data_IF_650610486288
#
_entry.id   IF_650610486288
#
_cell.length_a   1.000
_cell.length_b   1.000
_cell.length_c   1.000
_cell.angle_alpha   90.00
_cell.angle_beta   90.00
_cell.angle_gamma   90.00
#
_symmetry.space_group_name_H-M   'P 1'
#
loop_
_entity.id
_entity.type
_entity.pdbx_description
1 polymer ?
#
# COMPACT_ATOMS: atom_id res chain seq x y z
N UNK A 1 3.95 9.57 -21.87
CA UNK A 1 2.40 8.78 -22.18
C UNK A 1 2.41 8.52 -23.23
N UNK A 2 2.14 7.67 -23.57
CA UNK A 2 1.54 7.49 -25.44
C UNK A 2 -0.16 7.08 -25.13
N UNK A 3 -0.49 8.10 -25.69
CA UNK A 3 -1.99 7.97 -25.74
C UNK A 3 -2.49 7.73 -27.29
N UNK A 4 -1.80 8.26 -28.03
CA UNK A 4 -1.52 7.70 -29.57
C UNK A 4 -2.21 9.30 -30.28
N UNK A 5 -2.22 10.59 -29.45
CA UNK A 5 -2.03 11.18 -29.45
C UNK A 5 -1.21 12.75 -28.50
N UNK A 6 -0.52 13.38 -28.71
CA UNK A 6 0.28 14.59 -28.53
C UNK A 6 -1.25 15.56 -27.66
N UNK A 7 -1.74 15.58 -27.99
CA UNK A 7 -3.34 16.59 -27.33
C UNK A 7 -3.83 15.30 -26.03
N UNK A 8 -3.65 15.04 -26.42
CA UNK A 8 -4.52 14.14 -25.06
C UNK A 8 -3.57 13.73 -24.08
N UNK A 9 -2.17 13.48 -24.30
CA UNK A 9 -0.97 13.23 -23.24
C UNK A 9 -0.86 15.17 -22.43
N UNK A 10 -0.92 15.70 -23.14
CA UNK A 10 -1.39 17.02 -22.60
C UNK A 10 -2.44 17.03 -21.57
N UNK A 11 -3.44 16.54 -22.17
CA UNK A 11 -4.27 16.25 -21.38
C UNK A 11 -4.92 16.12 -19.96
N UNK A 12 -3.97 14.73 -20.56
CA UNK A 12 -3.65 13.65 -19.02
C UNK A 12 -3.32 14.51 -17.93
N UNK A 13 -2.13 15.62 -18.00
CA UNK A 13 -1.11 15.85 -17.56
C UNK A 13 -1.67 17.36 -17.27
N UNK A 14 -2.30 17.71 -17.52
CA UNK A 14 -3.18 18.73 -17.12
C UNK A 14 -4.82 18.69 -16.14
N UNK A 15 -4.89 17.38 -16.24
CA UNK A 15 -6.04 17.01 -15.59
C UNK A 15 -5.27 16.66 -13.87
N UNK A 16 -3.95 15.91 -14.03
CA UNK A 16 -3.65 15.54 -13.14
C UNK A 16 -2.34 16.57 -12.47
N UNK A 17 -2.53 17.70 -13.02
CA UNK A 17 -2.11 19.07 -12.13
C UNK A 17 -3.26 19.60 -11.34
N UNK A 18 -4.56 19.33 -12.11
CA UNK A 18 -5.52 20.09 -11.49
C UNK A 18 -6.06 19.13 -9.88
N UNK A 19 -5.74 17.54 -10.35
CA UNK A 19 -6.24 16.60 -8.96
C UNK A 19 -5.09 17.10 -8.17
N UNK A 20 -3.44 17.31 -8.26
CA UNK A 20 -3.21 17.49 -7.47
C UNK A 20 -2.93 18.95 -6.74
N UNK A 21 -3.28 19.72 -7.79
CA UNK A 21 -3.36 21.55 -6.77
C UNK A 21 -4.86 21.68 -5.93
N UNK A 22 -6.14 21.12 -6.34
CA UNK A 22 -7.17 21.22 -5.83
C UNK A 22 -7.46 19.61 -5.25
N UNK A 23 -6.96 18.94 -4.68
CA UNK A 23 -7.08 17.19 -4.58
C UNK A 23 -8.54 17.27 -3.98
N UNK A 24 -9.05 16.02 -4.13
CA UNK A 24 -10.30 15.97 -3.37
C UNK A 24 -11.39 16.45 -3.83
N UNK A 25 -11.32 17.43 -4.80
CA UNK A 25 -12.77 18.36 -5.08
C UNK A 25 -12.87 17.04 -7.24
N UNK A 26 -14.13 17.79 -7.35
CA UNK A 26 -15.02 17.17 -8.26
C UNK A 26 -14.07 17.95 -9.70
N UNK A 27 -14.59 17.15 -10.56
CA UNK A 27 -14.39 17.11 -11.98
C UNK A 27 -14.13 19.10 -12.45
N UNK A 28 -15.67 19.32 -12.49
CA UNK A 28 -15.69 20.85 -12.84
C UNK A 28 -15.23 21.81 -11.47
N UNK A 29 -14.42 21.39 -10.20
CA UNK A 29 -13.69 22.65 -9.40
C UNK A 29 -12.07 22.34 -9.81
N UNK A 30 -11.47 21.61 -10.77
CA UNK A 30 -10.23 20.50 -11.05
C UNK A 30 -9.88 22.09 -12.12
N UNK A 31 -11.10 22.83 -12.54
CA UNK A 31 -10.12 23.83 -13.79
C UNK A 31 -11.41 25.32 -14.05
N UNK A 32 -10.72 26.11 -14.05
CA UNK A 32 -11.53 27.74 -14.14
C UNK A 32 -12.35 27.40 -14.89
N UNK A 33 -12.41 27.21 -16.36
CA UNK A 33 -13.10 27.29 -17.98
C UNK A 33 -13.58 25.95 -18.30
N UNK A 34 -15.07 26.33 -18.55
CA UNK A 34 -16.00 25.49 -18.33
C UNK A 34 -15.58 24.52 -19.48
N UNK A 35 -15.02 24.92 -21.39
CA UNK A 35 -13.91 24.35 -21.76
C UNK A 35 -13.21 23.07 -21.33
N UNK A 36 -12.34 23.22 -20.24
CA UNK A 36 -11.53 22.51 -19.94
C UNK A 36 -12.20 21.21 -18.78
N UNK A 37 -13.17 21.40 -18.48
CA UNK A 37 -14.46 20.64 -17.56
C UNK A 37 -14.73 19.37 -18.64
N UNK A 38 -15.51 20.15 -19.79
CA UNK A 38 -16.08 19.72 -21.03
C UNK A 38 -14.80 18.72 -21.66
N UNK A 39 -13.55 19.04 -21.54
CA UNK A 39 -12.34 18.07 -22.22
C UNK A 39 -12.04 17.02 -21.00
N UNK A 40 -12.32 17.46 -19.85
CA UNK A 40 -11.57 16.63 -18.80
C UNK A 40 -12.85 15.16 -19.14
N UNK A 41 -14.10 15.17 -18.98
CA UNK A 41 -15.14 14.65 -19.58
C UNK A 41 -15.15 13.58 -20.49
N UNK A 42 -14.99 14.01 -21.78
CA UNK A 42 -14.71 13.60 -22.78
C UNK A 42 -13.20 12.74 -23.22
N UNK A 43 -12.25 13.07 -22.41
CA UNK A 43 -11.09 12.59 -22.07
C UNK A 43 -11.30 10.99 -21.88
N UNK A 44 -11.99 11.62 -20.21
CA UNK A 44 -12.31 10.12 -19.38
C UNK A 44 -13.46 9.01 -20.47
N UNK A 45 -14.10 9.63 -21.29
CA UNK A 45 -14.77 8.64 -22.26
C UNK A 45 -13.99 8.06 -23.64
N UNK A 46 -12.79 8.18 -23.43
CA UNK A 46 -12.20 7.55 -24.69
C UNK A 46 -11.59 6.19 -24.42
N UNK A 47 -11.41 5.69 -25.54
CA UNK A 47 -11.23 4.08 -25.32
C UNK A 47 -9.67 4.22 -25.19
N UNK A 48 -8.68 5.04 -25.12
CA UNK A 48 -7.13 4.78 -25.07
C UNK A 48 -6.73 5.50 -23.82
N UNK A 49 -7.74 6.00 -23.27
CA UNK A 49 -8.12 6.46 -21.70
C UNK A 49 -7.80 5.17 -20.93
N UNK A 50 -7.47 4.36 -20.55
CA UNK A 50 -7.18 2.78 -19.88
C UNK A 50 -6.21 3.14 -18.51
N UNK A 51 -6.59 2.08 -17.54
CA UNK A 51 -5.29 2.23 -16.07
C UNK A 51 -4.18 2.36 -16.69
N UNK A 52 -3.80 0.92 -17.88
CA UNK A 52 -2.52 0.72 -17.61
C UNK A 52 -2.13 1.64 -18.64
N UNK A 53 -2.49 2.27 -19.74
CA UNK A 53 -2.05 3.28 -20.85
C UNK A 53 -1.61 4.80 -19.61
N UNK A 54 -2.42 5.31 -19.10
CA UNK A 54 -2.10 6.22 -18.00
C UNK A 54 -1.36 6.15 -17.24
N UNK A 55 -0.83 5.05 -16.50
CA UNK A 55 -0.07 4.77 -15.39
C UNK A 55 1.39 4.33 -16.21
N UNK A 56 1.31 3.66 -16.84
CA UNK A 56 2.70 3.43 -17.38
C UNK A 56 4.09 4.25 -17.60
N UNK A 57 3.65 5.58 -18.02
CA UNK A 57 4.86 6.16 -17.59
C UNK A 57 5.41 6.45 -16.17
N UNK A 58 4.60 6.56 -15.12
CA UNK A 58 4.66 6.71 -13.70
C UNK A 58 5.09 5.15 -13.26
N UNK A 59 5.01 4.20 -13.63
CA UNK A 59 5.08 2.63 -13.44
C UNK A 59 6.78 2.54 -14.12
N UNK A 60 6.79 2.81 -14.76
CA UNK A 60 8.61 3.09 -15.88
C UNK A 60 9.27 3.90 -14.96
N UNK A 61 9.31 4.83 -14.59
CA UNK A 61 9.55 5.44 -13.38
C UNK A 61 10.06 4.94 -12.04
N UNK A 62 9.15 3.88 -11.45
CA UNK A 62 8.95 3.16 -10.83
C UNK A 62 10.38 2.46 -10.98
N UNK A 63 10.14 1.71 -12.33
CA UNK A 63 10.74 0.47 -11.90
C UNK A 63 12.51 0.92 -12.29
N UNK A 64 12.92 2.24 -13.17
CA UNK A 64 14.02 2.45 -13.20
C UNK A 64 14.22 2.80 -11.87
N UNK A 65 13.78 3.28 -10.70
CA UNK A 65 14.29 3.57 -9.09
C UNK A 65 14.51 2.48 -8.06
N UNK A 66 13.19 1.37 -8.93
CA UNK A 66 13.53 0.02 -8.06
C UNK A 66 14.99 -1.08 -8.86
N UNK A 67 15.65 -0.29 -9.65
CA UNK A 67 17.24 -0.86 -10.32
C UNK A 67 18.12 -0.38 -9.76
N UNK A 68 18.02 0.32 -8.98
CA UNK A 68 19.13 1.18 -7.99
C UNK A 68 19.79 0.27 -6.78
N UNK A 69 20.41 0.35 -6.48
CA UNK A 69 21.48 -0.87 -5.65
C UNK A 69 20.44 -0.31 -4.47
N UNK A 70 20.14 -1.34 -3.21
CA UNK A 70 19.23 -1.16 -2.27
C UNK A 70 17.97 -2.11 -1.99
N UNK A 71 17.37 -1.82 -1.03
CA UNK A 71 16.51 -2.59 -0.83
C UNK A 71 14.84 -1.75 -0.92
N UNK A 72 14.01 -2.41 -2.18
CA UNK A 72 12.52 -1.62 -1.86
C UNK A 72 11.82 -3.14 -1.45
N UNK A 73 10.54 -2.25 -0.57
CA UNK A 73 9.75 -2.91 -0.15
C UNK A 73 8.52 -2.93 -0.99
N UNK A 74 7.49 -3.60 -1.78
CA UNK A 74 6.59 -4.07 -2.42
C UNK A 74 5.00 -4.41 -1.36
N UNK A 75 4.78 -2.88 -1.09
CA UNK A 75 3.54 -3.37 -0.72
C UNK A 75 2.42 -3.74 -1.00
N UNK A 76 1.87 -4.73 -0.82
CA UNK A 76 0.93 -5.06 -1.35
C UNK A 76 -0.70 -5.32 -0.48
N UNK A 77 -1.90 -4.61 -1.16
CA UNK A 77 -3.10 -5.29 -0.23
C UNK A 77 -4.50 -4.90 -1.26
N UNK A 78 -5.37 -5.40 -1.08
CA UNK A 78 -6.46 -5.07 -1.74
C UNK A 78 -7.36 -3.98 -0.57
N UNK A 79 -8.44 -3.19 -2.22
CA UNK A 79 -9.28 -2.35 -1.33
C UNK A 79 -10.64 -2.10 -2.20
N UNK A 80 -11.71 -2.31 -1.47
CA UNK A 80 -13.08 -2.56 -2.29
C UNK A 80 -13.31 -0.80 -2.57
N UNK A 81 -13.81 -0.47 -3.78
CA UNK A 81 -14.52 0.93 -4.22
C UNK A 81 -15.43 0.70 -4.49
N UNK A 82 -16.77 1.50 -3.86
CA UNK A 82 -17.76 0.70 -3.61
C UNK A 82 -18.71 2.30 -4.09
N UNK A 83 -19.94 2.40 -5.09
CA UNK A 83 -20.55 3.45 -4.98
C UNK A 83 -22.14 2.91 -5.18
N UNK A 84 -22.96 3.40 -4.79
CA UNK A 84 -24.08 3.10 -4.19
C UNK A 84 -24.94 4.43 -4.86
N UNK A 85 -26.10 3.68 -6.72
CA UNK A 85 -26.74 4.59 -7.10
C UNK A 85 -28.06 3.96 -7.27
N UNK A 86 -29.04 5.03 -7.44
CA UNK A 86 -30.19 4.30 -8.06
C UNK A 86 -30.36 3.87 -9.38
N UNK A 87 -29.49 3.57 -10.38
CA UNK A 87 -29.53 3.37 -11.84
C UNK A 87 -28.26 2.93 -11.89
N UNK A 88 -27.84 1.61 -12.56
CA UNK A 88 -26.98 0.88 -12.38
C UNK A 88 -25.77 1.65 -13.42
N UNK A 89 -24.64 1.56 -12.95
CA UNK A 89 -23.27 1.90 -13.60
C UNK A 89 -22.65 0.40 -14.58
N UNK A 90 -22.69 0.87 -16.05
CA UNK A 90 -21.70 -0.21 -16.80
C UNK A 90 -20.72 -0.54 -16.38
N UNK A 91 -20.26 -1.84 -16.43
CA UNK A 91 -18.77 -2.10 -15.91
C UNK A 91 -18.20 -1.80 -15.14
N UNK A 92 -18.94 -1.92 -13.89
CA UNK A 92 -18.81 -2.60 -12.45
C UNK A 92 -19.65 -3.55 -12.00
N UNK A 93 -19.00 -4.25 -11.12
CA UNK A 93 -19.42 -5.78 -10.46
C UNK A 93 -20.42 -4.92 -9.28
N UNK A 94 -21.85 -5.90 -9.05
CA UNK A 94 -22.28 -5.59 -8.04
C UNK A 94 -21.62 -6.15 -6.76
N UNK A 95 -21.87 -5.51 -5.36
CA UNK A 95 -21.36 -5.78 -4.23
C UNK A 95 -22.31 -5.54 -2.93
N UNK A 96 -22.66 -6.35 -2.04
CA UNK A 96 -23.44 -6.60 -1.11
C UNK A 96 -24.56 -7.22 -1.11
N UNK A 97 -25.32 -7.07 -0.26
CA UNK A 97 -26.68 -8.10 -0.56
C UNK A 97 -28.03 -7.08 -1.25
N UNK A 98 -28.68 -7.79 -1.78
CA UNK A 98 -29.60 -7.07 -3.23
C UNK A 98 -30.69 -6.05 -2.79
N UNK A 99 -30.94 -6.20 -1.45
CA UNK A 99 -31.84 -5.82 -1.29
C UNK A 99 -32.60 -4.35 -0.69
N UNK A 100 -31.57 -3.21 -1.24
CA UNK A 100 -31.63 -1.80 -1.37
C UNK A 100 -30.44 -1.64 -2.24
N UNK A 101 -30.21 -0.25 -2.70
CA UNK A 101 -30.07 0.99 -4.05
C UNK A 101 -28.43 -0.11 -4.32
N UNK A 102 -28.78 -0.28 -5.94
CA UNK A 102 -27.83 -0.94 -6.46
C UNK A 102 -26.28 -0.19 -6.25
N UNK A 103 -25.71 -1.20 -5.21
CA UNK A 103 -24.48 -1.16 -4.57
C UNK A 103 -23.32 -1.96 -5.67
N UNK A 104 -22.39 -1.10 -6.38
CA UNK A 104 -21.58 -1.71 -7.38
C UNK A 104 -20.24 -0.83 -7.22
N UNK A 105 -19.38 -2.29 -7.27
CA UNK A 105 -17.80 -1.27 -7.40
C UNK A 105 -16.78 -2.25 -7.95
N UNK A 106 -15.87 -2.10 -7.77
CA UNK A 106 -14.65 -3.13 -7.73
C UNK A 106 -13.59 -3.34 -6.82
N UNK A 107 -12.59 -4.27 -6.49
CA UNK A 107 -11.69 -4.93 -5.94
C UNK A 107 -10.69 -4.28 -6.53
N UNK A 108 -9.28 -2.83 -5.67
CA UNK A 108 -8.17 -2.49 -6.47
C UNK A 108 -7.60 -3.35 -5.58
N UNK A 109 -6.97 -3.80 -6.00
CA UNK A 109 -5.47 -4.70 -5.87
C UNK A 109 -4.11 -3.72 -5.98
N UNK A 110 -3.39 -3.42 -5.13
CA UNK A 110 -2.03 -2.25 -5.46
C UNK A 110 -1.26 -2.97 -5.43
N UNK A 111 0.32 -2.60 -5.47
CA UNK A 111 1.76 -2.99 -5.26
C UNK A 111 1.97 -1.29 -5.21
N UNK A 112 2.32 -0.52 -3.88
CA UNK A 112 2.90 0.40 -3.55
C UNK A 112 4.70 -0.17 -3.71
N UNK A 113 5.56 0.95 -3.98
CA UNK A 113 6.67 0.63 -3.98
C UNK A 113 7.64 1.64 -2.67
N UNK A 114 8.10 1.29 -2.60
CA UNK A 114 9.17 2.07 -1.22
C UNK A 114 10.45 1.62 -0.96
N UNK A 115 11.16 2.86 -0.84
CA UNK A 115 13.09 2.35 -0.85
C UNK A 115 12.92 2.45 0.77
N UNK A 116 13.23 0.95 1.14
CA UNK A 116 13.55 0.12 2.80
C UNK A 116 14.76 0.91 3.30
N UNK A 117 14.87 1.80 4.15
CA UNK A 117 15.96 2.07 5.03
C UNK A 117 15.95 1.36 6.00
N UNK A 118 16.92 0.25 5.81
CA UNK A 118 17.83 -0.54 7.13
C UNK A 118 18.19 0.79 8.41
N UNK A 119 17.53 0.08 9.66
CA UNK A 119 17.70 1.09 10.94
C UNK A 119 18.89 0.65 11.25
N UNK A 120 19.95 1.91 12.08
CA UNK A 120 21.13 1.64 12.53
C UNK A 120 20.75 1.07 14.21
N UNK A 121 19.44 1.77 14.66
CA UNK A 121 19.57 1.47 16.35
C UNK A 121 18.07 0.47 16.01
N UNK A 122 18.47 -0.27 17.29
CA UNK A 122 16.90 -1.37 17.88
C UNK A 122 16.09 -0.17 18.04
N UNK A 123 14.68 -0.17 17.28
CA UNK A 123 13.78 1.44 17.95
C UNK A 123 12.75 0.62 17.78
N UNK A 124 11.23 0.53 18.53
CA UNK A 124 9.82 -0.10 17.80
C UNK A 124 9.25 0.66 17.00
N UNK A 125 9.83 1.12 15.51
CA UNK A 125 9.14 2.06 14.82
C UNK A 125 10.51 1.83 13.66
N UNK A 126 9.68 1.30 12.60
CA UNK A 126 10.24 1.68 11.21
C UNK A 126 11.03 3.48 11.27
N UNK A 127 12.03 3.53 10.35
CA UNK A 127 12.57 4.69 9.79
C UNK A 127 11.89 5.04 8.83
N UNK A 128 11.43 6.74 8.46
CA UNK A 128 11.04 6.99 7.05
C UNK A 128 10.82 5.94 5.98
N UNK A 129 10.07 5.87 4.73
CA UNK A 129 10.59 5.12 3.70
C UNK A 129 10.43 6.65 2.52
N UNK A 130 11.50 6.31 1.63
CA UNK A 130 11.22 6.84 0.10
C UNK A 130 9.99 6.30 -0.92
N UNK A 131 8.80 7.37 -0.80
CA UNK A 131 7.77 6.41 -1.55
C UNK A 131 8.01 6.72 -3.00
N UNK A 132 8.24 5.44 -3.63
CA UNK A 132 8.70 5.34 -5.35
C UNK A 132 7.62 6.00 -5.73
N UNK A 133 6.15 5.34 -5.88
CA UNK A 133 5.02 4.97 -5.95
C UNK A 133 4.49 3.85 -6.48
N UNK A 134 3.05 3.41 -6.95
CA UNK A 134 2.59 2.37 -7.94
C UNK A 134 3.64 1.54 -8.95
N UNK A 135 3.73 0.60 -8.75
CA UNK A 135 4.35 -0.64 -9.34
C UNK A 135 3.50 -1.11 -10.44
N UNK A 136 2.53 -1.76 -9.60
CA UNK A 136 1.06 -2.50 -10.18
C UNK A 136 -0.28 -2.10 -9.47
N UNK A 137 -1.17 -2.08 -10.49
CA UNK A 137 -2.29 -2.03 -10.03
C UNK A 137 -3.52 -2.78 -10.76
N UNK A 138 -4.59 -3.45 -10.16
CA UNK A 138 -5.57 -4.52 -10.95
C UNK A 138 -6.77 -3.85 -10.58
N UNK A 139 -7.92 -3.94 -11.28
CA UNK A 139 -9.46 -3.24 -10.58
C UNK A 139 -10.11 -4.57 -11.14
N UNK A 140 -10.23 -5.50 -10.20
CA UNK A 140 -11.26 -6.98 -9.83
C UNK A 140 -12.61 -6.73 -10.02
N UNK A 141 -12.95 -7.16 -10.89
CA UNK A 141 -15.00 -7.38 -10.62
C UNK A 141 -15.34 -8.63 -10.00
N UNK A 142 -15.35 -8.33 -8.73
CA UNK A 142 -15.97 -9.65 -7.92
C UNK A 142 -17.00 -10.56 -8.94
N UNK A 143 -16.67 -11.91 -8.65
CA UNK A 143 -17.41 -12.73 -9.49
C UNK A 143 -18.67 -13.15 -8.51
N UNK A 144 -19.68 -13.95 -8.82
CA UNK A 144 -20.60 -14.76 -8.04
C UNK A 144 -20.04 -15.45 -6.69
N UNK A 145 -20.55 -15.31 -5.28
CA UNK A 145 -19.93 -16.65 -4.69
C UNK A 145 -20.21 -18.19 -5.28
N UNK A 146 -19.45 -19.29 -4.95
CA UNK A 146 -19.97 -20.62 -5.40
C UNK A 146 -21.21 -20.90 -4.69
N UNK A 147 -22.43 -21.56 -5.78
CA UNK A 147 -23.17 -22.12 -5.52
C UNK A 147 -23.01 -23.05 -4.60
N UNK A 148 -23.92 -23.65 -3.77
CA UNK A 148 -23.82 -24.47 -2.86
C UNK A 148 -23.65 -26.03 -3.40
N UNK A 149 -23.93 -26.48 -4.69
CA UNK A 149 -23.68 -27.15 -5.39
C UNK A 149 -22.18 -27.25 -6.16
N UNK A 150 -21.24 -26.36 -5.89
CA UNK A 150 -20.02 -26.47 -6.41
C UNK A 150 -18.81 -27.70 -5.53
N UNK A 151 -18.57 -28.14 -6.06
CA UNK A 151 -17.38 -28.81 -5.12
C UNK A 151 -16.34 -27.83 -5.18
N UNK A 152 -15.24 -28.58 -3.81
CA UNK A 152 -14.02 -28.04 -3.83
C UNK A 152 -13.22 -27.81 -5.05
N UNK A 153 -13.08 -28.95 -5.90
CA UNK A 153 -12.62 -29.37 -6.94
C UNK A 153 -12.75 -28.09 -8.04
N UNK A 154 -14.29 -27.94 -8.14
CA UNK A 154 -14.65 -26.84 -9.32
C UNK A 154 -14.59 -25.60 -8.41
N UNK A 155 -14.59 -25.33 -7.11
CA UNK A 155 -14.30 -23.81 -6.33
C UNK A 155 -12.69 -23.81 -6.66
N UNK A 156 -11.73 -24.43 -6.61
CA UNK A 156 -9.58 -24.88 -6.70
C UNK A 156 -9.85 -24.31 -8.28
N UNK A 157 -11.21 -24.61 -9.34
CA UNK A 157 -10.52 -24.42 -10.76
C UNK A 157 -10.77 -23.14 -11.33
N UNK A 158 -11.93 -22.42 -10.44
CA UNK A 158 -12.05 -21.04 -10.95
C UNK A 158 -11.09 -20.03 -11.14
N UNK A 159 -11.02 -19.72 -12.58
CA UNK A 159 -10.06 -19.21 -13.00
C UNK A 159 -9.99 -17.18 -12.16
N UNK A 160 -11.13 -16.57 -11.95
CA UNK A 160 -11.37 -15.56 -11.85
C UNK A 160 -11.61 -15.08 -10.41
N UNK A 161 -10.44 -16.07 -9.49
CA UNK A 161 -10.56 -15.43 -7.91
C UNK A 161 -10.11 -14.14 -7.44
N UNK A 162 -10.48 -14.05 -6.03
CA UNK A 162 -9.92 -12.97 -5.50
C UNK A 162 -8.21 -13.15 -5.03
N UNK A 163 -8.49 -14.78 -4.28
CA UNK A 163 -6.68 -14.99 -3.98
C UNK A 163 -5.68 -15.17 -5.15
N UNK A 164 -6.63 -14.91 -6.38
CA UNK A 164 -5.15 -15.07 -7.83
C UNK A 164 -4.68 -13.47 -7.56
N UNK A 165 -5.13 -12.57 -7.29
CA UNK A 165 -4.76 -11.25 -7.55
C UNK A 165 -3.34 -11.26 -7.49
N UNK A 166 -2.84 -11.66 -6.06
CA UNK A 166 -1.53 -11.91 -5.80
C UNK A 166 -0.57 -12.50 -6.66
N UNK A 167 -0.80 -13.57 -7.26
CA UNK A 167 0.03 -14.58 -8.54
C UNK A 167 -0.30 -13.42 -10.10
N UNK A 168 -1.21 -13.09 -9.53
CA UNK A 168 -1.40 -12.14 -11.57
C UNK A 168 -0.66 -10.95 -11.20
N UNK A 169 -0.66 -10.28 -9.99
CA UNK A 169 0.34 -9.34 -9.54
C UNK A 169 2.15 -9.72 -9.95
N UNK A 170 1.74 -10.56 -9.46
CA UNK A 170 3.46 -11.54 -9.52
C UNK A 170 3.96 -11.32 -10.87
N UNK A 171 3.48 -11.83 -11.72
CA UNK A 171 2.66 -12.08 -13.15
C UNK A 171 3.59 -10.75 -13.72
N UNK A 172 2.51 -9.89 -13.70
CA UNK A 172 2.60 -8.22 -14.27
C UNK A 172 3.62 -7.34 -13.77
N UNK A 173 4.17 -7.67 -12.08
CA UNK A 173 5.37 -6.99 -11.75
C UNK A 173 6.39 -7.82 -12.39
N UNK A 174 6.67 -9.57 -12.47
CA UNK A 174 7.83 -9.55 -13.36
C UNK A 174 9.64 -9.85 -12.47
N UNK A 175 10.16 -10.44 -13.13
CA UNK A 175 11.49 -10.98 -12.76
C UNK A 175 11.63 -9.73 -11.84
N UNK A 176 12.30 -10.00 -10.34
CA UNK A 176 13.49 -9.40 -9.86
C UNK A 176 14.64 -9.12 -10.23
N UNK A 177 15.38 -8.21 -9.59
CA UNK A 177 16.62 -7.79 -9.90
C UNK A 177 17.95 -9.46 -10.42
N UNK A 178 18.70 -8.76 -11.35
CA UNK A 178 19.47 -9.72 -11.05
C UNK A 178 20.75 -9.65 -10.85
N UNK A 179 21.06 -8.15 -10.03
CA UNK A 179 21.70 -7.18 -9.37
C UNK A 179 21.83 -8.04 -7.94
N UNK A 180 22.82 -8.39 -7.22
CA UNK A 180 23.30 -8.75 -5.82
C UNK A 180 22.70 -7.33 -4.69
N UNK A 181 22.87 -6.36 -5.12
CA UNK A 181 23.10 -5.19 -4.66
C UNK A 181 21.92 -4.79 -4.62
N UNK A 182 20.73 -5.16 -5.03
CA UNK A 182 19.17 -4.61 -5.45
C UNK A 182 18.37 -5.91 -4.80
N UNK A 183 17.96 -5.47 -3.83
CA UNK A 183 16.22 -6.50 -3.23
C UNK A 183 15.00 -6.18 -3.01
N UNK A 184 14.16 -6.98 -4.07
CA UNK A 184 13.01 -6.59 -4.03
C UNK A 184 12.18 -7.47 -3.02
N UNK A 185 11.24 -7.49 -2.37
CA UNK A 185 10.66 -7.30 -0.80
C UNK A 185 9.02 -7.13 -1.21
N UNK A 186 8.27 -8.39 -1.30
CA UNK A 186 6.83 -8.32 -1.22
C UNK A 186 6.28 -8.30 0.56
N UNK A 187 5.58 -7.32 0.48
CA UNK A 187 5.34 -7.19 2.13
C UNK A 187 4.08 -7.28 1.89
N UNK A 188 3.25 -8.30 2.44
CA UNK A 188 1.58 -8.47 2.58
C UNK A 188 1.11 -9.40 3.75
N UNK A 189 -0.27 -9.06 3.80
CA UNK A 189 -0.80 -9.49 5.04
C UNK A 189 -1.33 -10.81 5.00
N UNK A 190 -1.97 -11.03 6.12
CA UNK A 190 -2.57 -13.00 5.67
C UNK A 190 -3.21 -13.22 4.65
N UNK A 191 -4.17 -12.19 3.89
CA UNK A 191 -5.15 -12.94 2.55
C UNK A 191 -3.59 -13.26 1.56
N UNK A 192 -2.45 -12.94 1.61
CA UNK A 192 -1.48 -13.84 0.76
C UNK A 192 -0.55 -14.62 1.68
N UNK A 193 -0.92 -15.46 2.23
CA UNK A 193 -0.65 -16.45 2.55
C UNK A 193 -1.46 -17.31 1.62
N UNK A 194 -0.54 -17.48 0.82
CA UNK A 194 -0.89 -18.36 -0.07
C UNK A 194 0.32 -18.87 -1.14
N UNK A 195 0.65 -20.27 -1.00
CA UNK A 195 1.74 -21.05 -1.28
C UNK A 195 2.20 -20.99 -2.51
N UNK A 196 1.37 -21.05 -3.79
CA UNK A 196 1.69 -20.66 -5.38
C UNK A 196 1.79 -19.67 -5.41
N UNK A 197 1.53 -18.22 -4.31
CA UNK A 197 2.14 -16.78 -4.72
C UNK A 197 3.51 -16.83 -3.65
N UNK A 198 3.49 -17.14 -3.27
CA UNK A 198 5.33 -17.61 -1.83
C UNK A 198 6.26 -18.01 -3.62
N UNK A 199 6.14 -19.14 -3.91
CA UNK A 199 6.58 -19.81 -5.10
C UNK A 199 6.63 -18.98 -6.31
N UNK A 200 5.82 -18.20 -7.04
CA UNK A 200 5.57 -17.65 -7.85
C UNK A 200 6.64 -15.65 -7.69
N UNK A 201 6.86 -15.59 -6.10
CA UNK A 201 7.53 -14.32 -5.30
C UNK A 201 9.01 -14.97 -5.89
N UNK A 202 9.61 -16.42 -5.12
CA UNK A 202 10.66 -16.49 -5.61
C UNK A 202 11.17 -16.94 -6.66
N UNK A 203 10.38 -17.90 -7.71
CA UNK A 203 10.72 -17.75 -8.95
C UNK A 203 11.22 -16.49 -9.59
N UNK A 204 10.61 -15.54 -9.34
CA UNK A 204 11.10 -14.33 -10.10
C UNK A 204 12.13 -13.74 -9.04
N UNK A 205 12.64 -14.58 -8.74
CA UNK A 205 14.06 -13.85 -7.91
C UNK A 205 13.63 -12.56 -6.89
N UNK A 206 12.78 -12.61 -6.33
CA UNK A 206 11.98 -11.62 -5.27
C UNK A 206 12.12 -12.34 -3.78
N UNK A 207 11.78 -11.68 -3.09
CA UNK A 207 11.42 -12.11 -1.27
C UNK A 207 10.39 -11.68 -0.79
N UNK A 208 9.64 -12.76 0.33
CA UNK A 208 8.82 -12.17 0.40
C UNK A 208 8.84 -12.05 2.37
N UNK A 209 7.75 -11.13 2.87
CA UNK A 209 6.77 -11.15 4.09
C UNK A 209 5.98 -10.98 3.84
N UNK A 210 5.33 -12.40 4.60
CA UNK A 210 3.77 -12.58 4.82
C UNK A 210 3.74 -13.20 6.23
N UNK A 211 2.26 -11.93 6.78
CA UNK A 211 1.60 -12.67 7.76
C UNK A 211 1.02 -14.34 7.74
N UNK A 212 0.94 -14.72 8.35
CA UNK A 212 1.14 -16.12 8.23
C UNK A 212 -0.83 -16.08 9.01
N UNK A 213 -1.77 -17.12 8.39
CA UNK A 213 -3.10 -17.00 8.50
C UNK A 213 -3.18 -18.66 8.76
N UNK A 214 -2.66 -19.53 7.85
CA UNK A 214 -2.89 -20.73 7.81
C UNK A 214 -1.96 -21.88 9.16
N UNK A 215 -2.09 -22.73 9.67
CA UNK A 215 -1.23 -23.71 10.37
C UNK A 215 -0.44 -24.29 9.26
N UNK A 216 0.09 -24.20 8.74
CA UNK A 216 0.57 -24.93 7.68
C UNK A 216 1.94 -25.63 8.40
N UNK A 217 1.88 -27.13 7.59
CA UNK A 217 2.73 -28.20 8.12
C UNK A 217 4.50 -27.79 7.67
N UNK A 218 5.09 -28.14 8.59
CA UNK A 218 6.54 -28.23 8.52
C UNK A 218 7.52 -29.60 8.31
N UNK A 219 8.17 -29.24 7.46
CA UNK A 219 9.12 -30.14 6.99
C UNK A 219 10.49 -30.40 7.61
N UNK A 220 11.25 -31.80 7.92
CA UNK A 220 12.38 -31.55 8.10
C UNK A 220 13.50 -31.29 7.07
N UNK A 221 14.32 -30.38 7.54
CA UNK A 221 15.55 -30.13 6.24
C UNK A 221 16.16 -31.20 6.14
N UNK A 222 16.59 -32.09 6.96
CA UNK A 222 17.70 -33.22 7.11
C UNK A 222 16.88 -34.16 6.98
N UNK A 223 16.08 -34.53 6.74
CA UNK A 223 15.16 -36.08 6.72
C UNK A 223 15.44 -36.37 5.02
N UNK A 224 15.75 -37.69 5.22
CA UNK A 224 16.13 -38.48 3.93
C UNK A 224 14.11 -38.79 3.12
N UNK A 225 13.50 -38.54 4.62
CA UNK A 225 11.96 -38.75 4.34
C UNK A 225 11.38 -37.47 4.57
N UNK A 226 10.42 -37.04 3.57
CA UNK A 226 9.18 -35.98 3.71
C UNK A 226 8.35 -36.01 5.19
N UNK A 227 8.76 -36.35 5.99
CA UNK A 227 8.39 -35.89 7.46
C UNK A 227 8.09 -34.88 8.10
N UNK A 228 6.97 -34.76 8.62
CA UNK A 228 6.22 -33.49 9.40
C UNK A 228 6.66 -33.36 10.77
N UNK A 229 7.46 -32.39 10.61
CA UNK A 229 8.03 -32.24 11.91
C UNK A 229 7.14 -31.25 13.09
N UNK A 230 6.45 -30.85 12.19
CA UNK A 230 5.22 -29.93 13.25
C UNK A 230 5.18 -28.97 12.55
N UNK A 231 3.92 -27.82 12.97
CA UNK A 231 3.23 -26.79 12.11
C UNK A 231 3.85 -25.08 12.32
N UNK A 232 3.51 -24.31 12.07
CA UNK A 232 4.40 -23.12 11.80
C UNK A 232 3.95 -22.33 13.22
N UNK A 233 2.34 -22.78 13.75
CA UNK A 233 2.52 -21.57 14.99
C UNK A 233 2.92 -22.45 16.37
N UNK A 234 2.73 -23.70 16.07
CA UNK A 234 3.81 -24.29 17.46
C UNK A 234 4.58 -24.22 17.32
N UNK A 235 5.31 -24.20 16.14
CA UNK A 235 6.88 -24.15 16.61
C UNK A 235 7.30 -22.72 16.71
N UNK A 236 6.47 -21.75 16.48
CA UNK A 236 6.96 -20.46 16.14
C UNK A 236 6.94 -20.29 17.77
N UNK A 237 5.92 -20.42 18.45
CA UNK A 237 5.16 -20.46 20.00
C UNK A 237 6.47 -21.19 20.80
N UNK A 238 6.92 -22.32 20.75
CA UNK A 238 7.41 -22.71 21.51
C UNK A 238 9.10 -22.20 21.55
N UNK A 239 9.68 -21.52 20.38
CA UNK A 239 10.64 -21.50 20.26
C UNK A 239 11.02 -20.35 21.12
N UNK A 240 12.84 -20.46 21.42
CA UNK A 240 13.09 -19.11 22.46
C UNK A 240 13.17 -18.13 22.29
N UNK A 241 12.59 -16.42 22.52
CA UNK A 241 12.90 -15.35 22.63
C UNK A 241 14.54 -15.24 21.74
N UNK A 242 15.41 -14.64 20.87
CA UNK A 242 16.26 -14.33 20.69
C UNK A 242 16.27 -13.13 21.29
N UNK A 243 15.67 -12.10 21.49
CA UNK A 243 15.47 -11.26 22.03
C UNK A 243 14.07 -9.83 22.25
N UNK A 244 13.95 -8.73 22.58
CA UNK A 244 12.99 -8.09 22.90
C UNK A 244 13.01 -6.37 22.56
N UNK A 245 11.89 -6.26 22.74
CA UNK A 245 12.10 -4.67 22.06
C UNK A 245 10.75 -3.99 22.05
N UNK A 246 10.54 -2.85 22.28
CA UNK A 246 8.97 -2.25 22.68
C UNK A 246 8.47 -1.69 21.65
N UNK A 247 7.35 -1.58 21.28
CA UNK A 247 6.54 -1.18 19.96
C UNK A 247 5.54 0.15 21.12
N UNK A 248 5.43 1.10 20.11
CA UNK A 248 4.25 2.14 20.58
C UNK A 248 2.82 1.35 19.67
N UNK A 249 1.85 0.83 20.10
CA UNK A 249 0.51 0.69 19.86
C UNK A 249 -0.33 1.97 19.95
N UNK A 250 -0.80 2.56 18.84
CA UNK A 250 -1.67 3.37 18.31
C UNK A 250 -3.08 2.59 19.40
N UNK A 251 -3.68 4.15 19.94
CA UNK A 251 -4.96 3.91 20.58
C UNK A 251 -6.36 3.67 19.56
N UNK A 252 -7.33 2.73 19.67
CA UNK A 252 -8.48 2.37 18.54
C UNK A 252 -9.85 2.65 19.29
N UNK A 253 -10.74 2.69 18.83
CA UNK A 253 -11.98 2.32 19.71
C UNK A 253 -11.95 1.11 20.69
N UNK A 254 -11.88 1.29 22.18
CA UNK A 254 -12.08 0.55 23.14
C UNK A 254 -10.44 0.42 23.26
N UNK A 255 -9.47 0.89 22.91
CA UNK A 255 -8.18 0.60 23.60
C UNK A 255 -7.62 1.32 23.56
N UNK A 256 -6.96 1.96 24.70
CA UNK A 256 -6.15 3.11 24.69
C UNK A 256 -4.66 3.23 24.26
N UNK A 257 -4.22 4.17 23.96
CA UNK A 257 -2.61 4.11 23.10
C UNK A 257 -1.70 3.46 24.65
N UNK A 258 -0.79 2.50 23.93
CA UNK A 258 0.17 2.11 25.16
C UNK A 258 1.26 1.67 24.02
N UNK A 259 2.37 1.23 24.98
CA UNK A 259 3.80 0.68 25.03
C UNK A 259 3.44 -0.88 25.00
N UNK A 260 3.69 -1.77 24.37
CA UNK A 260 3.61 -3.08 24.32
C UNK A 260 5.14 -3.82 24.23
N UNK A 261 5.49 -4.62 25.78
CA UNK A 261 6.91 -5.54 25.07
C UNK A 261 6.89 -6.61 24.43
N UNK A 262 7.57 -6.77 23.22
CA UNK A 262 7.77 -7.88 22.45
C UNK A 262 8.82 -8.50 22.40
N UNK A 263 8.74 -9.90 22.61
CA UNK A 263 9.86 -11.13 22.35
C UNK A 263 9.87 -11.65 20.77
N UNK A 264 11.29 -11.78 20.71
CA UNK A 264 11.53 -11.91 18.62
C UNK A 264 11.78 -13.35 19.07
N UNK A 265 11.12 -14.37 18.45
CA UNK A 265 11.76 -15.56 18.11
C UNK A 265 11.66 -16.21 16.59
N UNK A 266 12.85 -17.25 16.56
CA UNK A 266 12.99 -17.16 14.75
C UNK A 266 12.66 -19.10 14.60
N UNK A 267 11.98 -19.66 13.95
CA UNK A 267 11.97 -20.82 13.50
C UNK A 267 12.21 -20.86 12.19
N UNK A 268 14.32 -21.36 11.28
CA UNK A 268 14.26 -22.01 10.44
C UNK A 268 13.23 -23.47 9.52
N UNK A 269 12.52 -23.35 8.89
CA UNK A 269 11.99 -24.51 8.15
C UNK A 269 11.50 -24.02 6.87
N UNK A 270 11.00 -25.77 6.57
CA UNK A 270 10.71 -26.20 4.85
C UNK A 270 8.54 -25.85 5.19
N UNK A 271 8.19 -25.13 4.13
CA UNK A 271 6.83 -25.22 4.39
C UNK A 271 6.05 -26.43 3.19
N UNK A 272 5.51 -27.23 4.02
CA UNK A 272 5.36 -28.40 3.55
C UNK A 272 4.48 -28.01 2.01
N UNK A 273 4.83 -28.25 0.84
CA UNK A 273 3.81 -28.25 -0.24
C UNK A 273 2.83 -28.46 -0.73
N UNK A 274 1.85 -27.96 -1.16
CA UNK A 274 0.33 -28.26 -0.93
C UNK A 274 1.00 -29.30 -2.56
N UNK A 275 -0.24 -30.42 -2.10
CA UNK A 275 -0.35 -31.57 -3.36
C UNK A 275 -1.27 -30.19 -4.50
N UNK A 276 -0.32 -30.46 -5.83
CA UNK A 276 -1.06 -30.20 -7.30
C UNK A 276 -1.95 -31.00 -7.38
N UNK A 277 -3.56 -30.50 -7.74
CA UNK A 277 -4.51 -31.35 -7.88
C UNK A 277 -4.16 -31.85 -9.49
N UNK A 278 -3.89 -33.05 -9.58
CA UNK A 278 -3.42 -33.48 -10.77
C UNK A 278 -2.14 -34.60 -11.09
N UNK A 279 -2.81 -35.95 -10.95
CA UNK A 279 -1.65 -37.16 -11.80
C UNK A 279 -0.87 -37.70 -10.66
N UNK A 280 -0.90 -39.18 -10.73
CA UNK A 280 0.10 -39.89 -10.32
C UNK A 280 1.53 -39.19 -11.17
N UNK A 281 2.83 -39.05 -11.37
CA UNK A 281 3.72 -39.37 -12.37
C UNK A 281 3.87 -37.88 -12.27
N UNK A 282 3.98 -36.51 -11.53
CA UNK A 282 4.36 -35.59 -11.83
C UNK A 282 5.58 -35.64 -10.71
N UNK A 283 6.69 -34.84 -11.08
CA UNK A 283 8.00 -34.29 -9.93
C UNK A 283 7.14 -33.31 -8.70
N UNK A 284 7.94 -34.51 -7.76
CA UNK A 284 7.44 -33.81 -6.37
C UNK A 284 7.80 -32.70 -6.05
N UNK A 285 7.18 -32.06 -5.98
CA UNK A 285 7.44 -30.07 -5.73
C UNK A 285 8.48 -30.28 -3.73
N UNK A 286 9.65 -29.08 -4.32
CA UNK A 286 9.92 -29.30 -3.17
C UNK A 286 9.64 -28.40 -1.81
N UNK A 287 9.77 -28.24 -0.42
CA UNK A 287 9.28 -27.64 0.11
C UNK A 287 9.56 -26.12 0.25
N UNK A 288 9.29 -24.49 0.65
CA UNK A 288 9.46 -23.50 0.55
C UNK A 288 9.92 -23.22 1.40
N UNK A 289 11.35 -22.99 1.58
CA UNK A 289 12.43 -22.67 2.63
C UNK A 289 11.97 -20.77 3.15
N UNK A 290 11.80 -21.45 4.63
CA UNK A 290 11.29 -19.84 5.38
C UNK A 290 11.86 -19.78 6.75
N UNK A 291 12.33 -18.46 7.06
CA UNK A 291 12.40 -18.31 8.26
C UNK A 291 10.59 -17.64 8.49
N UNK A 292 10.49 -18.08 9.98
CA UNK A 292 9.00 -17.72 10.71
C UNK A 292 9.74 -16.74 11.93
N UNK A 293 9.65 -15.72 11.94
CA UNK A 293 9.65 -14.64 12.98
C UNK A 293 8.19 -14.31 13.47
N UNK A 294 8.31 -14.86 15.04
CA UNK A 294 7.45 -14.51 15.55
C UNK A 294 7.77 -12.99 16.85
N UNK A 295 6.75 -11.94 16.66
CA UNK A 295 6.62 -10.88 17.38
C UNK A 295 5.51 -11.03 18.05
N UNK A 296 5.64 -11.07 19.58
CA UNK A 296 4.81 -11.58 20.41
C UNK A 296 5.04 -10.67 21.87
N UNK A 297 3.78 -10.30 22.15
CA UNK A 297 3.64 -9.39 23.50
C UNK A 297 3.48 -10.87 24.45
N UNK A 298 4.06 -10.17 25.65
CA UNK A 298 4.14 -11.32 27.11
C UNK A 298 2.35 -11.09 27.55
N UNK A 299 1.81 -12.65 27.39
CA UNK A 299 0.57 -12.55 28.00
C UNK A 299 0.90 -11.73 29.14
N UNK A 300 -0.60 -10.67 29.19
CA UNK A 300 -0.73 -9.86 31.00
C UNK A 300 -2.29 -10.30 30.98
N UNK A 301 -2.89 -9.95 32.52
CA UNK A 301 -4.09 -9.69 32.59
C UNK A 301 -4.76 -8.33 32.40
N UNK A 302 -3.66 -7.19 31.83
CA UNK A 302 -4.03 -6.21 31.96
C UNK A 302 -4.30 -5.88 30.11
N UNK A 303 -4.03 -7.16 29.33
CA UNK A 303 -3.88 -6.68 27.63
C UNK A 303 -5.03 -8.07 27.18
N UNK A 304 -6.18 -7.29 27.24
CA UNK A 304 -7.18 -8.68 26.42
C UNK A 304 -6.67 -9.19 25.09
N UNK A 305 -6.14 -8.60 24.29
CA UNK A 305 -5.77 -9.06 23.17
C UNK A 305 -4.29 -8.77 22.87
N UNK A 306 -3.33 -9.11 23.27
CA UNK A 306 -1.84 -9.01 23.20
C UNK A 306 -1.42 -9.43 21.66
N UNK A 307 -0.40 -8.02 21.23
CA UNK A 307 -0.03 -8.08 19.89
C UNK A 307 0.60 -9.74 19.55
N UNK A 308 0.15 -10.61 18.50
CA UNK A 308 1.00 -11.12 18.18
C UNK A 308 1.16 -11.24 16.45
N UNK A 309 2.42 -11.46 16.08
CA UNK A 309 2.39 -11.27 14.71
C UNK A 309 3.48 -12.58 14.83
N UNK A 310 3.49 -13.60 13.49
CA UNK A 310 3.90 -14.60 12.85
C UNK A 310 3.93 -14.62 11.26
N UNK A 311 5.37 -13.88 11.18
CA UNK A 311 5.64 -13.70 9.83
C UNK A 311 6.41 -15.05 9.10
N UNK A 312 6.18 -15.32 7.96
CA UNK A 312 7.03 -15.88 6.86
C UNK A 312 7.87 -14.86 5.87
N UNK A 313 8.84 -15.49 5.85
CA UNK A 313 9.92 -14.77 4.75
C UNK A 313 10.90 -15.65 4.50
N UNK A 314 11.56 -15.28 3.12
CA UNK A 314 12.41 -15.93 2.67
C UNK A 314 13.95 -15.90 3.62
N UNK A 315 13.65 -14.55 3.68
CA UNK A 315 15.62 -14.33 4.71
C UNK A 315 16.00 -15.02 5.23
N UNK A 316 17.11 -15.46 5.20
CA UNK A 316 17.83 -16.55 6.21
C UNK A 316 18.27 -15.92 7.35
N UNK A 317 17.96 -15.87 8.07
CA UNK A 317 17.95 -15.22 9.86
C UNK A 317 18.55 -15.92 11.36
N UNK A 318 19.61 -15.86 11.09
CA UNK A 318 20.66 -15.91 12.73
C UNK A 318 20.48 -15.07 13.62
N UNK A 319 20.53 -13.66 13.48
CA UNK A 319 20.12 -12.56 14.33
C UNK A 319 19.19 -12.46 14.78
N UNK A 320 18.84 -11.68 16.09
CA UNK A 320 17.93 -11.23 16.56
C UNK A 320 17.71 -9.60 15.36
N UNK A 321 18.60 -8.60 15.50
CA UNK A 321 19.05 -7.82 14.18
C UNK A 321 18.20 -8.10 12.81
N UNK A 322 18.60 -8.76 12.56
CA UNK A 322 17.80 -9.47 11.22
C UNK A 322 16.58 -9.89 11.15
N UNK A 323 15.83 -10.92 12.15
CA UNK A 323 14.68 -10.67 12.87
C UNK A 323 13.88 -9.28 13.24
N UNK A 324 14.45 -8.44 13.79
CA UNK A 324 13.90 -7.53 13.83
C UNK A 324 13.41 -6.35 12.32
N UNK A 325 14.62 -6.63 11.73
CA UNK A 325 14.15 -5.95 10.49
C UNK A 325 13.33 -6.32 10.13
N UNK A 326 13.15 -7.45 9.43
CA UNK A 326 12.02 -8.63 9.05
C UNK A 326 10.29 -7.76 9.96
N UNK A 327 10.25 -7.79 10.94
CA UNK A 327 9.40 -6.93 11.89
C UNK A 327 9.04 -5.06 11.80
N UNK A 328 9.77 -4.48 11.15
CA UNK A 328 10.11 -3.29 11.17
C UNK A 328 9.66 -3.40 9.60
N UNK A 329 10.28 -4.30 8.67
CA UNK A 329 9.64 -4.34 7.54
C UNK A 329 7.99 -4.88 7.19
N UNK A 330 7.51 -5.69 7.93
CA UNK A 330 6.23 -5.83 8.26
C UNK A 330 5.43 -4.13 8.60
N UNK A 331 5.94 -3.54 9.80
CA UNK A 331 5.72 -2.30 10.14
C UNK A 331 5.29 -1.41 8.80
N UNK A 332 5.60 -1.27 7.91
CA UNK A 332 5.81 -1.00 6.82
C UNK A 332 4.58 -0.81 5.52
N UNK A 333 4.00 -2.23 5.83
CA UNK A 333 2.99 -2.95 5.36
C UNK A 333 1.82 -1.47 5.02
N UNK A 334 1.25 -0.88 6.20
CA UNK A 334 0.28 -0.34 6.92
C UNK A 334 0.24 1.09 5.80
N UNK A 335 1.74 1.74 4.96
CA UNK A 335 1.79 2.61 4.17
C UNK A 335 0.84 2.28 2.83
N UNK A 336 0.26 0.94 2.49
CA UNK A 336 -0.35 0.97 1.08
C UNK A 336 -1.92 1.24 1.59
N UNK A 337 -2.47 0.96 2.82
CA UNK A 337 -3.82 1.20 3.28
C UNK A 337 -4.10 2.48 3.46
N UNK A 338 -3.20 3.19 4.05
CA UNK A 338 -2.65 4.75 3.49
C UNK A 338 -3.22 5.03 2.77
N UNK A 339 -2.50 4.43 1.53
CA UNK A 339 -2.29 4.96 0.04
C UNK A 339 -3.75 4.98 -0.12
N UNK A 340 -5.00 3.61 0.03
CA UNK A 340 -5.99 3.60 -0.33
C UNK A 340 -7.12 4.25 0.57
N UNK A 341 -6.70 5.40 1.73
CA UNK A 341 -6.94 5.75 2.16
C UNK A 341 -6.98 7.50 1.61
N UNK A 342 -6.41 7.49 1.26
CA UNK A 342 -5.35 8.71 0.63
C UNK A 342 -6.45 8.55 -0.97
N UNK A 343 -6.25 7.89 -1.65
CA UNK A 343 -7.36 7.61 -2.84
C UNK A 343 -8.60 7.83 -2.51
N UNK A 344 -9.66 7.16 -1.24
CA UNK A 344 -10.97 7.05 -0.82
C UNK A 344 -11.38 8.37 -0.14
N UNK A 345 -11.02 8.79 0.76
CA UNK A 345 -11.11 9.88 1.40
C UNK A 345 -10.52 11.23 0.81
N UNK A 346 -9.21 11.14 1.09
CA UNK A 346 -8.69 12.54 0.45
C UNK A 346 -8.85 12.83 -1.08
N UNK A 347 -8.70 11.88 -2.05
CA UNK A 347 -8.51 12.70 -3.66
C UNK A 347 -10.48 12.39 -3.88
N UNK A 348 -11.36 11.62 -2.75
CA UNK A 348 -12.53 11.39 -2.80
C UNK A 348 -13.07 10.62 -4.15
N UNK A 349 -12.40 9.53 -4.37
CA UNK A 349 -12.60 8.53 -5.48
C UNK A 349 -13.75 7.68 -5.65
N UNK A 350 -14.58 7.64 -4.06
CA UNK A 350 -16.05 7.18 -3.82
C UNK A 350 -16.86 8.09 -4.67
N UNK A 351 -16.68 9.35 -4.55
CA UNK A 351 -17.55 10.48 -4.52
C UNK A 351 -17.69 10.56 -6.40
N UNK A 352 -17.14 10.12 -7.27
CA UNK A 352 -17.15 10.69 -8.70
C UNK A 352 -18.22 9.77 -9.22
N UNK A 353 -18.64 11.01 -9.71
CA UNK A 353 -20.18 10.76 -10.41
C UNK A 353 -19.62 10.42 -11.61
N UNK A 354 -18.69 9.46 -12.38
CA UNK A 354 -18.86 9.13 -14.03
C UNK A 354 -19.89 8.16 -13.95
N UNK A 355 -21.02 7.78 -15.21
CA UNK A 355 -21.94 7.17 -15.60
C UNK A 355 -21.44 5.83 -15.91
N UNK A 356 -20.00 5.02 -16.05
CA UNK A 356 -19.69 4.49 -16.77
C UNK A 356 -18.04 3.64 -16.22
N UNK A 357 -18.14 2.30 -15.68
CA UNK A 357 -17.12 2.09 -14.87
C UNK A 357 -15.43 2.24 -15.57
N UNK A 358 -15.76 2.41 -17.10
CA UNK A 358 -14.37 2.17 -17.37
C UNK A 358 -13.63 3.81 -17.17
N UNK A 359 -14.22 4.92 -17.49
CA UNK A 359 -14.71 6.04 -16.95
C UNK A 359 -13.85 6.48 -15.42
N UNK A 360 -14.33 5.80 -14.39
CA UNK A 360 -14.41 5.69 -13.03
C UNK A 360 -12.82 5.18 -13.04
N UNK A 361 -12.42 3.81 -13.53
CA UNK A 361 -11.24 3.04 -13.37
C UNK A 361 -10.19 3.77 -14.30
N UNK A 362 -10.14 4.88 -15.33
CA UNK A 362 -9.85 5.93 -16.04
C UNK A 362 -8.94 6.80 -14.97
N UNK A 363 -9.98 7.72 -14.06
CA UNK A 363 -9.77 8.54 -13.12
C UNK A 363 -9.41 8.24 -11.92
N UNK A 364 -9.36 6.91 -11.21
CA UNK A 364 -8.74 6.60 -10.32
C UNK A 364 -7.47 6.48 -11.06
N UNK A 365 -6.84 6.11 -11.65
CA UNK A 365 -5.53 5.28 -12.36
C UNK A 365 -4.61 6.28 -12.26
N UNK A 366 -5.24 7.86 -12.40
CA UNK A 366 -5.02 9.19 -12.48
C UNK A 366 -4.38 9.68 -10.93
N UNK A 367 -6.12 9.17 -10.32
CA UNK A 367 -5.71 9.33 -8.65
C UNK A 367 -4.54 8.63 -8.12
N UNK A 368 -4.56 7.63 -8.20
CA UNK A 368 -3.84 6.88 -7.73
C UNK A 368 -2.13 7.29 -8.02
N UNK A 369 -1.76 8.15 -8.93
CA UNK A 369 -0.58 8.70 -8.84
C UNK A 369 -0.55 9.73 -8.27
N UNK A 370 -1.52 10.30 -7.85
CA UNK A 370 -1.43 11.29 -7.19
C UNK A 370 -1.35 11.64 -5.58
N UNK A 371 -2.10 10.31 -5.32
CA UNK A 371 -2.29 10.34 -3.93
C UNK A 371 -0.87 9.77 -3.25
N UNK A 372 0.29 8.94 -4.44
CA UNK A 372 1.49 8.85 -3.62
C UNK A 372 1.84 9.87 -3.65
N UNK A 373 1.90 11.06 -3.86
CA UNK A 373 2.08 12.42 -3.21
C UNK A 373 2.17 13.05 -1.96
N UNK A 374 0.53 12.47 -1.41
CA UNK A 374 0.26 12.83 -0.20
C UNK A 374 1.27 11.38 0.70
N UNK A 375 1.57 10.67 0.48
CA UNK A 375 2.03 9.77 1.37
C UNK A 375 3.53 10.76 1.24
N UNK A 376 4.41 10.81 0.43
CA UNK A 376 5.90 11.08 0.01
C UNK A 376 6.20 12.25 1.23
N UNK A 377 4.69 13.16 0.85
CA UNK A 377 5.07 14.51 1.54
C UNK A 377 5.57 14.27 3.22
N UNK A 378 4.65 13.03 4.01
CA UNK A 378 4.49 12.66 5.09
C UNK A 378 5.94 11.91 5.53
N UNK A 379 6.42 11.23 4.26
CA UNK A 379 7.58 10.07 4.82
C UNK A 379 8.93 11.53 4.50
N UNK A 380 8.86 12.14 3.52
CA UNK A 380 10.23 12.74 3.27
C UNK A 380 10.83 13.87 4.19
N UNK A 381 9.10 14.38 4.99
CA UNK A 381 9.34 15.03 5.82
C UNK A 381 9.68 14.65 7.48
N UNK A 382 9.59 13.07 7.57
CA UNK A 382 9.83 12.76 8.89
C UNK A 382 11.09 11.97 8.32
N UNK A 383 11.62 11.68 7.30
CA UNK A 383 13.34 11.54 7.31
C UNK A 383 14.35 12.67 7.35
N UNK A 384 14.09 13.83 6.89
CA UNK A 384 14.63 15.43 7.09
C UNK A 384 14.26 16.25 7.76
N UNK A 385 13.68 16.07 9.10
CA UNK A 385 13.15 17.27 9.71
C UNK A 385 13.93 18.69 10.14
N UNK A 386 15.01 18.47 9.77
CA UNK A 386 15.58 19.55 10.24
C UNK A 386 16.49 20.32 8.58
N UNK A 387 15.86 19.87 7.90
CA UNK A 387 16.26 20.47 6.40
C UNK A 387 16.05 21.93 6.41
N UNK A 388 16.19 22.55 5.35
CA UNK A 388 15.88 23.83 5.44
C UNK A 388 14.15 23.68 4.70
N UNK A 389 13.73 24.73 5.52
CA UNK A 389 11.88 24.81 4.74
C UNK A 389 11.89 24.42 3.07
N UNK A 390 12.34 25.45 2.69
CA UNK A 390 12.61 25.21 0.76
C UNK A 390 12.69 23.51 0.54
N UNK A 391 12.94 22.63 1.44
CA UNK A 391 13.23 21.03 0.80
C UNK A 391 11.52 20.59 1.70
N UNK A 392 10.71 21.20 1.72
CA UNK A 392 9.37 20.78 2.41
C UNK A 392 8.88 19.67 0.91
N UNK A 393 9.44 20.46 -0.14
CA UNK A 393 8.34 20.32 -1.60
C UNK A 393 7.32 21.39 -2.00
N UNK A 394 7.10 22.51 -1.24
CA UNK A 394 6.55 23.89 -1.58
C UNK A 394 7.37 24.61 -1.85
N UNK A 395 6.59 25.47 -3.31
CA UNK A 395 6.80 26.60 -3.88
C UNK A 395 7.32 27.38 -3.49
N UNK A 396 8.11 28.37 -3.32
CA UNK A 396 8.32 29.34 -2.62
C UNK A 396 7.30 30.33 -2.01
N UNK A 397 6.08 30.84 -3.27
CA UNK A 397 4.99 31.00 -2.90
C UNK A 397 4.27 30.32 -2.03
N UNK A 398 4.03 29.24 -2.18
CA UNK A 398 3.18 28.03 -0.52
C UNK A 398 4.24 28.39 0.62
N UNK A 399 5.36 28.57 0.62
CA UNK A 399 6.22 28.87 1.75
C UNK A 399 5.67 30.10 2.60
N UNK A 400 5.71 31.31 1.50
CA UNK A 400 5.66 32.58 1.74
C UNK A 400 3.81 32.62 2.38
N UNK A 401 3.25 32.06 1.94
CA UNK A 401 1.75 32.32 1.92
C UNK A 401 1.31 31.74 3.36
N UNK A 402 1.82 29.82 3.64
CA UNK A 402 1.59 29.64 5.29
C UNK A 402 2.32 30.26 6.44
N UNK A 403 3.68 30.99 5.95
CA UNK A 403 4.46 31.73 6.90
C UNK A 403 3.03 32.76 6.98
N UNK A 404 3.09 33.75 6.36
CA UNK A 404 2.04 34.42 6.47
C UNK A 404 0.86 34.20 7.46
N UNK A 405 0.03 33.42 6.69
CA UNK A 405 -1.56 33.02 7.44
C UNK A 405 -1.14 32.35 8.86
N UNK A 406 -0.40 31.62 9.31
CA UNK A 406 -0.26 30.91 10.21
C UNK A 406 0.88 32.31 11.35
N UNK A 407 1.26 33.32 10.87
CA UNK A 407 1.93 34.50 11.51
C UNK A 407 3.61 33.72 12.25
N UNK A 408 4.33 32.81 11.75
CA UNK A 408 5.22 31.80 11.77
C UNK A 408 6.32 31.82 10.73
N UNK A 409 7.26 31.62 11.62
CA UNK A 409 8.79 31.72 10.38
C UNK A 409 8.59 30.11 10.23
N UNK A 410 9.09 29.75 9.09
CA UNK A 410 9.43 28.62 8.91
C UNK A 410 10.92 28.51 8.46
N UNK A 411 11.41 27.38 9.82
CA UNK A 411 13.08 27.50 9.52
C UNK A 411 13.21 26.36 8.50
N UNK A 412 12.67 24.77 9.15
CA UNK A 412 12.85 23.54 8.92
C UNK A 412 11.36 23.20 8.29
N UNK A 413 11.54 21.50 7.33
CA UNK A 413 10.65 20.56 7.25
C UNK A 413 9.54 20.91 7.90
N UNK A 414 10.43 20.14 9.68
CA UNK A 414 9.33 19.88 10.29
C UNK A 414 8.26 21.41 10.58
N UNK A 415 8.89 22.37 11.05
CA UNK A 415 7.90 23.36 10.86
C UNK A 415 6.86 24.16 9.54
N UNK A 416 7.58 23.25 8.29
CA UNK A 416 6.35 23.56 7.56
C UNK A 416 5.46 22.49 7.44
N UNK A 417 5.65 20.85 8.06
CA UNK A 417 4.89 20.02 8.16
C UNK A 417 3.60 20.63 9.57
N UNK A 418 4.25 21.13 10.48
CA UNK A 418 3.65 21.16 11.96
C UNK A 418 2.64 22.62 11.14
N UNK A 419 2.87 23.40 10.46
CA UNK A 419 2.51 24.83 9.84
C UNK A 419 1.06 24.17 9.31
N UNK A 420 1.37 23.34 8.18
CA UNK A 420 0.09 22.81 6.87
C UNK A 420 -0.74 21.81 7.79
N UNK A 421 0.25 21.31 8.97
CA UNK A 421 -0.96 20.15 9.95
C UNK A 421 -1.99 20.83 10.26
N UNK A 422 -1.36 22.25 10.99
CA UNK A 422 -2.29 22.91 11.53
C UNK A 422 -3.32 24.00 10.65
N UNK A 423 -2.55 24.19 9.65
CA UNK A 423 -4.30 25.07 8.92
C UNK A 423 -4.94 23.72 8.44
N UNK A 424 -4.62 22.36 8.49
CA UNK A 424 -5.47 21.04 8.15
C UNK A 424 -6.15 20.43 9.27
N UNK A 425 -5.67 21.80 10.40
CA UNK A 425 -7.05 21.37 12.25
C UNK A 425 -6.12 20.44 12.91
N UNK A 426 -5.20 20.22 12.58
CA UNK A 426 -4.19 19.54 13.63
C UNK A 426 -3.79 20.32 14.99
N UNK A 427 -4.09 20.25 15.84
CA UNK A 427 -4.12 21.41 17.37
C UNK A 427 -2.30 21.37 17.74
N UNK A 428 -1.61 20.25 17.47
CA UNK A 428 -0.14 21.01 17.36
C UNK A 428 0.45 20.71 19.27
N UNK A 429 -0.16 19.86 19.90
CA UNK A 429 -0.36 19.62 21.32
C UNK A 429 0.92 18.80 21.50
N UNK A 430 1.60 19.11 22.52
CA UNK A 430 2.91 18.12 22.40
C UNK A 430 2.76 16.55 22.72
N UNK A 431 1.57 15.87 23.10
CA UNK A 431 1.29 14.67 22.55
C UNK A 431 0.79 14.26 21.46
N UNK A 432 0.17 14.79 20.78
CA UNK A 432 -0.08 14.71 19.25
C UNK A 432 0.60 14.02 18.57
N UNK A 433 1.95 13.99 18.22
CA UNK A 433 2.78 13.91 17.29
C UNK A 433 2.67 14.65 16.36
N UNK A 434 3.44 14.13 15.13
CA UNK A 434 3.45 14.42 13.39
C UNK A 434 2.14 14.44 13.25
N UNK A 435 1.39 15.48 12.14
CA UNK A 435 0.68 15.54 11.53
C UNK A 435 0.24 14.44 10.60
N UNK A 436 -0.36 13.97 10.82
CA UNK A 436 -1.52 12.06 9.51
C UNK A 436 -1.18 13.48 8.33
N UNK A 437 -1.12 12.02 7.47
CA UNK A 437 -1.34 12.63 5.97
C UNK A 437 -2.87 13.27 5.45
N UNK A 438 -4.09 13.09 6.32
CA UNK A 438 -5.21 13.85 6.47
C UNK A 438 -5.61 15.24 6.66
N UNK A 439 -4.49 15.39 7.52
CA UNK A 439 -4.36 17.19 8.35
C UNK A 439 -3.54 17.44 6.61
N UNK A 440 -1.96 17.12 7.01
CA UNK A 440 -1.46 17.92 5.82
C UNK A 440 -1.73 18.01 4.33
N UNK A 441 -3.29 16.99 4.19
CA UNK A 441 -3.90 16.92 2.76
C UNK A 441 -4.79 18.35 3.20
N UNK A 442 -5.51 18.24 3.70
CA UNK A 442 -6.66 19.47 4.36
C UNK A 442 -6.06 20.86 4.24
N UNK A 443 -4.32 20.89 5.13
CA UNK A 443 -3.81 22.37 5.63
C UNK A 443 -3.73 22.19 3.78
N UNK A 444 -2.98 21.28 3.07
CA UNK A 444 -2.84 22.00 1.52
C UNK A 444 -3.63 22.53 0.81
N UNK A 445 -4.83 22.03 0.97
CA UNK A 445 -5.95 22.83 -0.05
C UNK A 445 -6.42 23.70 0.65
N UNK A 446 -6.78 24.06 1.98
CA UNK A 446 -6.35 25.61 2.63
C UNK A 446 -5.10 26.46 1.79
N UNK A 447 -3.93 25.80 2.36
CA UNK A 447 -3.22 26.79 1.40
C UNK A 447 -3.08 27.45 0.24
N UNK A 448 -3.84 26.54 -0.56
CA UNK A 448 -4.03 26.57 -2.41
C UNK A 448 -4.82 28.08 -2.22
N UNK A 449 -5.74 27.98 -1.82
CA UNK A 449 -7.06 29.11 -1.55
C UNK A 449 -6.64 30.38 -1.01
N UNK A 450 -5.37 30.49 -0.10
CA UNK A 450 -4.48 31.44 -0.14
C UNK A 450 -3.39 32.19 -0.98
N UNK A 451 -2.85 30.82 -1.71
CA UNK A 451 -2.15 30.79 -2.82
C UNK A 451 -2.96 31.80 -4.03
N UNK A 452 -4.12 30.89 -4.56
CA UNK A 452 -4.99 31.43 -5.30
C UNK A 452 -5.10 33.14 -4.80
N UNK A 453 -5.66 33.41 -3.83
CA UNK A 453 -6.15 35.04 -3.14
C UNK A 453 -4.79 35.85 -3.75
N UNK A 454 -3.99 35.78 -2.86
CA UNK A 454 -2.75 36.23 -3.41
C UNK A 454 -2.12 36.40 -4.79
N UNK A 455 -2.54 35.12 -5.57
CA UNK A 455 -2.04 35.54 -7.09
C UNK A 455 -3.16 36.55 -8.06
N UNK A 456 -4.26 36.32 -7.27
CA UNK A 456 -5.27 37.87 -7.62
C UNK A 456 -5.19 39.12 -7.63
N UNK A 457 -4.71 38.87 -5.98
CA UNK A 457 -4.06 40.18 -5.34
C UNK A 457 -3.20 41.05 -6.45
N UNK A 458 -2.02 40.22 -7.07
CA UNK A 458 -0.89 40.72 -7.25
C UNK A 458 -1.24 41.13 -9.03
N UNK A 459 -2.00 40.64 -9.79
CA UNK A 459 -2.89 41.11 -11.00
C UNK A 459 -3.62 42.02 -10.82
#
# INVERSE_FOLDING_TARGET
MDLGDRRRNQRAVRIAQGMASRSGKSIPKLFDRRADVKAAYTFMSRKEATPERLQTPHRNHVRAALGQAGTFLLLEDSSEFIWSRHQETPGLGRTGDLRSPVRQGFTLHTTLAVKWQKPHQQSGQRLPVQVLGILDQEYYLRQPAPTASESDAERRQRENKESALWTRATERIGKGPDDQDVRWVRVCDRGADIEVFMRGVIAQGQGFVVRAAQNRRLLDPNARTRECIGHVFEAARAASPLGSYTIDLRGRKGQKARAAHVEVSVVRAYLWPTPMAGGQGKPRQEGIRVSIVRVAEKPSDDVKEPLEWMLLTDADIETFEEAHEVALQYQARWLVEEFHKGLKTGLGAERLQLEAGQRLKAMISMMSVVATRLLALREDSRERPNDPAQSAGLSAVELQMLSKVLKRQLKTVQDVILALGRLGGHMNRKSDGLPGWQALWEGMNMLQVYVEGYKLART
#
